data_IF_049905892434
#
_entry.id   IF_049905892434
#
_cell.length_a   1.000
_cell.length_b   1.000
_cell.length_c   1.000
_cell.angle_alpha   90.00
_cell.angle_beta   90.00
_cell.angle_gamma   90.00
#
_symmetry.space_group_name_H-M   'P 1'
#
loop_
_entity.id
_entity.type
_entity.pdbx_description
1 polymer ?
#
# COMPACT_ATOMS: atom_id res chain seq x y z
N UNK A 1 4.37 5.72 -15.74
CA UNK A 1 4.30 7.05 -14.82
C UNK A 1 3.23 7.20 -13.57
N UNK A 2 3.42 6.58 -12.63
CA UNK A 2 2.29 6.25 -11.99
C UNK A 2 1.30 7.35 -11.33
N UNK A 3 1.95 8.76 -11.94
CA UNK A 3 0.98 9.72 -11.71
C UNK A 3 -0.21 10.02 -12.65
N UNK A 4 -0.13 8.69 -13.45
CA UNK A 4 -1.49 8.96 -14.18
C UNK A 4 -2.77 7.87 -12.83
N UNK A 5 -2.33 6.62 -12.34
CA UNK A 5 -3.11 6.49 -11.82
C UNK A 5 -3.69 7.38 -10.35
N UNK A 6 -2.71 8.05 -10.17
CA UNK A 6 -3.00 9.72 -9.04
C UNK A 6 -4.20 10.36 -9.83
N UNK A 7 -3.89 10.48 -11.05
CA UNK A 7 -4.84 11.79 -11.24
C UNK A 7 -6.12 10.76 -11.91
N UNK A 8 -6.09 9.83 -12.13
CA UNK A 8 -7.71 9.19 -12.39
C UNK A 8 -8.43 8.89 -11.39
N UNK A 9 -7.31 7.81 -9.78
CA UNK A 9 -7.99 8.35 -9.00
C UNK A 9 -8.81 9.63 -8.01
N UNK A 10 -8.07 10.65 -8.30
CA UNK A 10 -7.93 11.72 -7.76
C UNK A 10 -7.06 12.07 -6.26
N UNK A 11 -6.58 10.87 -6.27
CA UNK A 11 -5.40 10.35 -5.09
C UNK A 11 -4.35 11.22 -5.16
N UNK A 12 -3.61 11.54 -4.35
CA UNK A 12 -2.36 11.74 -3.96
C UNK A 12 -1.08 10.92 -3.41
N UNK A 13 -1.01 9.38 -3.82
CA UNK A 13 -0.07 8.66 -3.63
C UNK A 13 0.89 8.37 -3.82
N UNK A 14 2.44 8.50 -3.31
CA UNK A 14 3.41 7.79 -4.43
C UNK A 14 3.14 6.34 -4.13
N UNK A 15 4.32 6.30 -5.15
CA UNK A 15 4.78 4.93 -5.90
C UNK A 15 4.65 3.50 -4.81
N UNK A 16 5.59 3.91 -3.61
CA UNK A 16 5.67 2.62 -2.84
C UNK A 16 4.22 2.80 -1.76
N UNK A 17 3.48 3.50 -1.67
CA UNK A 17 2.00 3.32 -1.37
C UNK A 17 1.71 2.83 -1.78
N UNK A 18 1.16 3.19 -3.45
CA UNK A 18 0.55 2.34 -4.77
C UNK A 18 1.08 1.05 -4.64
N UNK A 19 2.50 0.86 -4.80
CA UNK A 19 2.86 -0.89 -4.64
C UNK A 19 2.18 -1.92 -3.49
N UNK A 20 2.44 -0.87 -2.19
CA UNK A 20 1.87 -1.66 -0.88
C UNK A 20 0.43 -2.46 -0.97
N UNK A 21 -0.39 -1.08 -1.21
CA UNK A 21 -2.01 -1.27 -1.08
C UNK A 21 -2.18 -2.26 -2.80
N UNK A 22 -1.48 -2.52 -4.06
CA UNK A 22 -1.75 -3.31 -4.41
C UNK A 22 -1.29 -4.48 -4.38
N UNK A 23 -0.11 -4.90 -3.57
CA UNK A 23 0.35 -6.12 -3.34
C UNK A 23 -0.22 -6.81 -1.86
N UNK A 24 -1.05 -5.95 -1.03
CA UNK A 24 -1.62 -6.29 -0.14
C UNK A 24 -0.81 -6.33 1.34
N UNK A 25 0.56 -5.60 1.12
CA UNK A 25 1.21 -5.27 2.07
C UNK A 25 1.32 -4.00 3.05
N UNK A 26 1.73 -4.02 4.06
CA UNK A 26 1.65 -3.24 5.11
C UNK A 26 2.59 -1.45 4.06
N UNK A 27 2.21 -0.27 4.33
CA UNK A 27 2.78 0.81 3.47
C UNK A 27 3.91 0.99 4.11
N UNK A 28 5.23 1.41 2.99
CA UNK A 28 6.68 1.66 2.98
C UNK A 28 6.92 3.07 3.55
N UNK A 29 7.40 3.10 5.01
CA UNK A 29 7.48 4.08 5.89
C UNK A 29 6.84 3.78 7.42
N UNK A 30 6.23 2.88 7.51
CA UNK A 30 5.18 2.54 8.62
C UNK A 30 6.08 1.21 9.62
N UNK A 31 7.02 0.76 8.83
CA UNK A 31 7.67 -0.04 9.64
C UNK A 31 7.82 0.03 11.16
N UNK A 32 8.73 1.20 11.14
CA UNK A 32 9.04 1.56 12.49
C UNK A 32 8.28 2.44 13.36
N UNK A 33 6.81 2.49 13.29
CA UNK A 33 5.83 2.40 13.90
C UNK A 33 5.24 1.75 14.80
N UNK A 34 4.89 2.03 16.30
CA UNK A 34 4.27 1.20 17.40
C UNK A 34 2.73 1.27 16.44
N UNK A 35 2.69 -0.07 16.44
CA UNK A 35 1.01 -0.21 16.29
C UNK A 35 0.60 -0.69 17.05
N UNK A 36 -0.76 -0.05 17.21
CA UNK A 36 -1.70 -0.89 18.72
C UNK A 36 -2.36 -1.91 17.99
N UNK A 37 -2.10 -3.04 18.07
CA UNK A 37 -3.06 -4.51 18.16
C UNK A 37 -4.21 -4.90 19.06
N UNK A 38 -5.31 -5.00 18.19
CA UNK A 38 -6.58 -5.24 19.10
C UNK A 38 -6.93 -6.50 18.31
N UNK A 39 -7.33 -7.72 19.08
CA UNK A 39 -8.37 -8.49 18.73
C UNK A 39 -9.97 -8.43 18.79
N UNK A 40 -10.60 -8.58 17.97
CA UNK A 40 -11.87 -8.42 18.20
C UNK A 40 -12.65 -8.53 16.72
N UNK A 41 -14.14 -9.30 16.48
CA UNK A 41 -14.68 -9.92 15.84
C UNK A 41 -14.00 -11.08 15.07
N UNK A 42 -13.55 -11.94 15.73
CA UNK A 42 -11.95 -12.88 14.77
C UNK A 42 -11.23 -12.62 14.31
N UNK A 43 -10.86 -10.95 14.12
CA UNK A 43 -9.78 -10.57 13.47
C UNK A 43 -9.02 -9.73 13.95
N UNK A 44 -7.14 -9.54 13.80
CA UNK A 44 -6.54 -9.34 14.36
C UNK A 44 -6.49 -7.65 13.55
N UNK A 45 -7.19 -6.43 14.48
CA UNK A 45 -7.08 -5.27 14.33
C UNK A 45 -5.40 -4.27 14.41
N UNK A 46 -4.84 -3.94 13.51
CA UNK A 46 -3.75 -2.81 13.38
C UNK A 46 -3.04 -1.50 13.27
N UNK A 47 -3.54 -0.71 14.18
CA UNK A 47 -3.80 0.43 14.23
C UNK A 47 -2.83 1.29 14.16
N UNK A 48 -2.26 2.45 13.68
CA UNK A 48 -1.33 3.02 13.85
C UNK A 48 -1.47 4.31 14.83
N UNK A 49 -0.80 3.89 16.23
CA UNK A 49 0.10 4.68 16.72
C UNK A 49 1.16 5.88 16.78
N UNK A 50 0.45 7.05 17.09
CA UNK A 50 1.54 7.91 17.03
C UNK A 50 2.70 8.34 16.34
N UNK A 51 1.85 8.74 15.23
CA UNK A 51 2.55 9.34 13.92
C UNK A 51 2.85 10.78 13.85
N UNK A 52 2.87 11.81 14.82
CA UNK A 52 3.21 12.46 14.82
C UNK A 52 4.67 13.15 14.59
N UNK A 53 5.60 12.41 14.81
CA UNK A 53 7.22 11.61 14.97
C UNK A 53 7.24 11.39 13.28
N UNK A 54 6.21 11.09 12.61
CA UNK A 54 6.45 10.78 10.96
C UNK A 54 7.41 12.06 10.17
N UNK A 55 6.79 13.23 10.75
CA UNK A 55 7.07 14.55 10.47
C UNK A 55 8.44 14.58 10.21
N UNK A 56 9.64 13.66 11.15
CA UNK A 56 11.17 13.47 10.95
C UNK A 56 11.65 13.22 9.94
N UNK A 57 10.89 12.27 9.67
CA UNK A 57 11.67 11.14 8.50
C UNK A 57 11.26 11.85 6.84
N UNK A 58 10.05 12.50 7.26
CA UNK A 58 9.97 13.88 5.83
C UNK A 58 10.68 14.17 5.38
N UNK A 59 11.43 14.10 3.71
CA UNK A 59 12.71 14.79 3.79
C UNK A 59 12.55 16.05 3.18
N UNK A 60 11.48 16.33 2.63
CA UNK A 60 10.67 17.71 1.77
C UNK A 60 9.73 18.12 2.58
N UNK A 61 9.28 19.40 2.52
CA UNK A 61 7.92 20.04 2.62
C UNK A 61 6.75 19.78 2.38
N UNK A 62 7.08 19.27 0.92
CA UNK A 62 5.79 18.92 0.07
C UNK A 62 5.55 17.56 0.84
N UNK A 63 6.28 16.51 1.21
CA UNK A 63 5.92 15.11 1.88
C UNK A 63 5.64 15.32 2.72
N UNK A 64 5.62 16.43 3.79
CA UNK A 64 5.07 16.87 5.04
C UNK A 64 3.52 16.92 5.27
N UNK A 65 2.66 16.97 4.51
CA UNK A 65 1.34 16.99 4.21
C UNK A 65 0.67 15.44 3.93
N UNK A 66 1.62 14.71 3.58
CA UNK A 66 1.13 13.24 3.47
C UNK A 66 0.86 12.15 4.54
N UNK A 67 0.86 12.43 5.69
CA UNK A 67 0.65 11.39 6.79
C UNK A 67 -0.51 10.82 6.66
N UNK A 68 -0.37 9.15 6.76
CA UNK A 68 -1.86 8.59 6.63
C UNK A 68 -2.15 7.92 7.55
N UNK A 69 -3.03 7.77 8.05
CA UNK A 69 -3.63 6.97 9.06
C UNK A 69 -4.05 5.17 8.59
N UNK A 70 -3.26 4.58 8.86
CA UNK A 70 -3.40 3.06 8.45
C UNK A 70 -4.07 2.38 9.66
N UNK A 71 -5.30 1.68 8.98
CA UNK A 71 -6.14 0.66 9.93
C UNK A 71 -6.01 -1.15 8.92
N UNK A 72 -5.54 -1.69 9.68
CA UNK A 72 -5.31 -3.02 8.89
C UNK A 72 -5.49 -4.12 9.19
N UNK A 73 -6.82 -5.33 8.60
CA UNK A 73 -7.22 -6.17 9.49
C UNK A 73 -6.82 -7.26 9.29
N UNK A 74 -6.32 -8.35 9.56
CA UNK A 74 -5.84 -9.53 9.50
C UNK A 74 -6.43 -10.72 9.75
N UNK A 75 -6.14 -12.06 8.68
CA UNK A 75 -6.73 -12.96 9.15
C UNK A 75 -6.22 -13.75 10.28
N UNK A 76 -6.85 -14.04 10.89
CA UNK A 76 -5.78 -14.69 12.43
C UNK A 76 -5.72 -15.88 12.16
N UNK A 77 -5.64 -16.86 11.14
CA UNK A 77 -5.07 -18.16 11.13
C UNK A 77 -3.97 -17.95 9.72
N UNK A 78 -3.93 -17.09 8.52
CA UNK A 78 -2.71 -16.63 7.52
C UNK A 78 -2.35 -15.83 7.64
N UNK A 79 -2.47 -14.70 9.09
CA UNK A 79 -1.98 -13.12 9.43
C UNK A 79 -2.13 -12.54 7.83
N UNK A 80 -2.73 -12.53 6.29
CA UNK A 80 -2.94 -12.12 5.36
C UNK A 80 -4.07 -10.86 5.84
N UNK A 81 -3.50 -9.64 5.28
CA UNK A 81 -4.31 -8.31 5.24
C UNK A 81 -5.63 -8.89 4.38
N UNK A 82 -6.58 -8.95 5.38
CA UNK A 82 -7.99 -9.15 4.45
C UNK A 82 -8.44 -7.61 4.40
N UNK A 83 -8.46 -6.49 4.81
CA UNK A 83 -8.89 -5.20 4.51
C UNK A 83 -7.91 -4.40 5.06
N UNK A 84 -7.71 -3.19 4.70
CA UNK A 84 -6.44 -2.12 4.86
C UNK A 84 -7.44 -0.72 4.68
N UNK A 85 -7.40 0.27 5.31
CA UNK A 85 -8.06 1.58 4.97
C UNK A 85 -7.01 2.54 5.72
N UNK A 86 -7.01 3.55 4.48
CA UNK A 86 -6.29 4.30 4.32
C UNK A 86 -6.38 5.76 4.64
N UNK A 87 -6.57 6.91 5.56
CA UNK A 87 -6.79 8.27 5.52
C UNK A 87 -5.82 8.87 5.92
N UNK A 88 -6.05 10.23 4.72
CA UNK A 88 -5.32 11.18 4.88
C UNK A 88 -5.47 12.28 6.37
N UNK A 89 -4.53 12.60 7.05
CA UNK A 89 -4.42 13.28 8.00
C UNK A 89 -5.04 14.91 7.51
N UNK A 90 -4.17 15.60 6.93
CA UNK A 90 -4.04 17.28 6.78
C UNK A 90 -5.32 17.67 5.78
N UNK A 91 -5.98 16.41 5.03
CA UNK A 91 -7.14 16.82 3.90
C UNK A 91 -8.72 16.46 4.32
N UNK A 92 -9.30 17.15 4.04
CA UNK A 92 -11.08 16.58 4.46
C UNK A 92 -11.40 15.45 3.09
N UNK A 93 -11.69 14.41 3.96
CA UNK A 93 -12.84 13.28 3.12
C UNK A 93 -12.02 12.36 2.05
N UNK A 94 -10.38 12.35 1.95
CA UNK A 94 -9.80 11.18 1.23
C UNK A 94 -9.63 10.30 1.96
N UNK A 95 -10.21 9.42 2.08
CA UNK A 95 -10.33 7.14 2.27
C UNK A 95 -10.08 6.43 1.53
N UNK A 96 -9.18 5.71 1.42
CA UNK A 96 -9.52 4.43 0.57
C UNK A 96 -9.56 3.13 1.62
N UNK A 97 -10.34 2.10 1.12
CA UNK A 97 -10.78 1.34 1.61
C UNK A 97 -10.32 -0.55 0.19
N UNK A 98 -9.68 -1.23 1.12
CA UNK A 98 -9.27 -1.95 -0.07
C UNK A 98 -9.24 -3.60 0.96
N UNK A 99 -10.37 -4.19 0.36
CA UNK A 99 -10.39 -5.79 0.65
C UNK A 99 -9.74 -6.89 -0.59
N UNK A 100 -8.73 -7.49 0.24
CA UNK A 100 -8.71 -8.59 -0.23
C UNK A 100 -9.22 -9.71 -0.02
N UNK A 101 -9.57 -10.46 -0.97
CA UNK A 101 -10.57 -11.80 -1.35
C UNK A 101 -9.77 -12.69 -2.50
N UNK A 102 -9.79 -14.14 -2.60
CA UNK A 102 -9.69 -14.98 -3.16
C UNK A 102 -8.64 -15.51 -3.47
N UNK A 103 -7.98 -15.44 -2.00
CA UNK A 103 -6.69 -16.07 -1.32
C UNK A 103 -6.08 -17.44 -2.38
N UNK A 104 -4.95 -17.51 -3.15
CA UNK A 104 -4.97 -18.33 -3.48
C UNK A 104 -3.00 -19.00 -3.36
N UNK A 105 -2.67 -20.05 -3.23
CA UNK A 105 -1.48 -20.32 -3.50
C UNK A 105 -0.59 -19.59 -4.47
N UNK A 106 0.50 -19.09 -4.47
CA UNK A 106 1.52 -18.53 -5.50
C UNK A 106 3.05 -18.18 -4.92
N UNK A 107 3.32 -19.73 -5.50
CA UNK A 107 4.38 -20.09 -4.80
C UNK A 107 3.72 -20.66 -3.25
N UNK A 108 5.02 -20.47 -2.69
CA UNK A 108 4.96 -21.37 -0.90
C UNK A 108 4.53 -19.85 -0.04
N UNK A 109 3.39 -18.59 -0.84
CA UNK A 109 2.59 -17.58 0.00
C UNK A 109 1.16 -17.14 -0.80
N UNK A 110 0.19 -17.31 0.08
CA UNK A 110 -1.23 -17.06 0.23
C UNK A 110 -0.77 -15.55 -0.52
N UNK A 111 -1.17 -14.93 -1.68
CA UNK A 111 -1.84 -13.78 -2.67
C UNK A 111 -3.24 -13.77 -2.75
N UNK A 112 -3.79 -12.49 -2.65
CA UNK A 112 -5.05 -12.36 -3.22
C UNK A 112 -5.24 -12.14 -4.60
N UNK A 113 -5.98 -12.85 -5.13
CA UNK A 113 -6.29 -12.64 -6.39
C UNK A 113 -7.35 -11.49 -6.64
N UNK A 114 -7.98 -10.81 -5.94
CA UNK A 114 -9.15 -10.07 -5.92
C UNK A 114 -9.05 -8.77 -5.24
N UNK A 115 -8.78 -7.27 -5.01
CA UNK A 115 -8.84 -6.84 -4.62
C UNK A 115 -9.72 -5.38 -5.00
N UNK A 116 -11.07 -5.26 -4.43
CA UNK A 116 -11.50 -4.12 -4.50
C UNK A 116 -11.50 -2.85 -3.74
N UNK A 117 -10.90 -1.71 -4.78
CA UNK A 117 -10.96 -0.35 -3.92
C UNK A 117 -12.25 0.11 -3.89
N UNK A 118 -12.86 1.23 -2.53
CA UNK A 118 -13.42 2.12 -2.40
C UNK A 118 -12.70 3.04 -1.68
N UNK A 119 -12.77 3.92 -2.82
CA UNK A 119 -11.90 5.47 -2.50
C UNK A 119 -13.19 6.27 -2.70
N UNK A 120 -12.70 6.75 -1.08
CA UNK A 120 -13.96 8.19 -1.24
C UNK A 120 -12.91 9.68 -1.24
N UNK A 121 -13.66 10.66 -2.04
CA UNK A 121 -13.16 11.73 -2.57
C UNK A 121 -13.60 12.66 -3.13
N UNK A 122 -13.88 13.24 -3.70
CA UNK A 122 -14.36 14.76 -4.39
C UNK A 122 -16.05 13.91 -5.60
N UNK A 123 -14.98 12.91 -5.89
CA UNK A 123 -15.74 11.61 -6.56
C UNK A 123 -15.33 10.65 -5.88
N UNK A 124 -16.56 9.53 -5.90
CA UNK A 124 -16.20 8.24 -5.07
C UNK A 124 -15.70 7.55 -6.64
N UNK A 125 -15.19 6.60 -6.02
CA UNK A 125 -14.86 5.88 -7.12
C UNK A 125 -14.65 4.11 -6.77
N UNK A 126 -14.96 3.68 -7.20
CA UNK A 126 -14.96 1.63 -7.31
C UNK A 126 -14.38 1.14 -8.21
N UNK A 127 -12.79 0.23 -7.80
CA UNK A 127 -12.33 -0.16 -8.77
C UNK A 127 -12.32 -1.55 -8.39
N UNK A 128 -12.08 -2.42 -8.90
CA UNK A 128 -12.30 -4.22 -8.74
C UNK A 128 -11.28 -4.64 -9.80
N UNK A 129 -10.38 -5.00 -8.51
CA UNK A 129 -8.78 -5.26 -9.37
C UNK A 129 -8.76 -6.74 -9.51
N UNK A 130 -8.41 -7.58 -10.35
CA UNK A 130 -8.41 -8.97 -10.70
C UNK A 130 -7.38 -9.50 -11.04
N UNK A 131 -6.59 -10.12 -10.55
CA UNK A 131 -4.64 -10.69 -11.13
C UNK A 131 -5.42 -12.14 -11.67
N UNK A 132 -4.78 -12.54 -12.69
CA UNK A 132 -4.37 -13.65 -13.64
C UNK A 132 -3.55 -14.68 -13.84
N UNK A 133 -2.50 -13.72 -14.36
CA UNK A 133 -1.22 -14.04 -14.85
C UNK A 133 0.00 -13.63 -14.22
N UNK A 134 0.06 -14.13 -12.82
CA UNK A 134 0.88 -13.38 -11.76
C UNK A 134 2.00 -14.66 -11.83
N UNK A 135 3.52 -13.57 -12.12
CA UNK A 135 4.71 -14.55 -12.12
C UNK A 135 5.78 -13.82 -11.16
N UNK A 136 5.85 -15.18 -10.35
CA UNK A 136 7.29 -14.65 -9.20
C UNK A 136 8.45 -14.75 -9.86
N UNK A 137 9.48 -13.72 -9.63
CA UNK A 137 10.91 -13.78 -9.60
C UNK A 137 10.98 -13.62 -11.04
N UNK A 138 10.31 -12.88 -11.78
CA UNK A 138 10.84 -12.89 -13.47
C UNK A 138 12.28 -12.21 -13.84
N UNK A 139 13.36 -12.55 -14.34
CA UNK A 139 14.31 -12.03 -14.83
C UNK A 139 14.01 -11.05 -15.34
N UNK A 140 14.02 -9.70 -14.53
CA UNK A 140 14.01 -8.62 -15.78
C UNK A 140 14.87 -8.19 -16.82
N UNK A 141 14.28 -8.12 -17.64
CA UNK A 141 15.49 -8.04 -18.92
C UNK A 141 15.61 -6.24 -19.14
N UNK A 142 16.64 -5.25 -19.09
CA UNK A 142 16.70 -4.54 -18.89
C UNK A 142 17.17 -3.85 -20.76
N UNK A 143 16.14 -2.99 -21.20
CA UNK A 143 16.24 -2.38 -22.15
C UNK A 143 17.63 -1.61 -22.61
N UNK A 144 18.70 -1.33 -21.81
CA UNK A 144 19.65 -0.72 -21.51
C UNK A 144 20.88 -1.92 -21.07
N UNK A 145 22.23 -1.21 -21.73
CA UNK A 145 23.35 -2.13 -20.65
C UNK A 145 23.96 -0.97 -20.25
N UNK A 146 24.35 -1.40 -19.35
CA UNK A 146 25.14 -0.46 -18.65
C UNK A 146 26.59 -0.78 -18.71
N UNK A 147 27.19 0.44 -19.97
CA UNK A 147 28.83 0.01 -20.07
C UNK A 147 29.53 0.80 -19.38
N UNK A 148 30.82 -0.36 -19.74
CA UNK A 148 32.06 -1.02 -18.80
C UNK A 148 32.64 0.22 -18.29
N UNK A 149 32.54 1.23 -19.00
CA UNK A 149 33.27 2.97 -18.94
C UNK A 149 32.20 3.42 -17.71
N UNK A 150 30.95 3.27 -16.97
CA UNK A 150 30.81 4.11 -15.77
C UNK A 150 30.94 3.44 -14.46
N UNK A 151 31.58 3.48 -13.72
CA UNK A 151 31.70 3.51 -12.59
C UNK A 151 29.99 4.04 -11.56
N UNK A 152 29.47 2.84 -10.97
CA UNK A 152 28.92 3.11 -10.01
C UNK A 152 28.51 4.66 -8.94
N UNK A 153 27.50 5.33 -9.27
CA UNK A 153 27.87 6.58 -7.74
C UNK A 153 27.99 5.97 -6.34
N UNK A 154 29.15 5.94 -5.64
CA UNK A 154 28.99 5.65 -4.39
C UNK A 154 28.26 6.86 -3.18
#
# INVERSE_FOLDING_TARGET
DYRVVNNFLGTNVDYDILQSIILGNDLTYYENGKFRATYDSKEYHLVTAGRSKLKKYIRNEEDASRIYIQNIYLNPETFKITNMKVKEIEGENRKLDATYSNFQNLGEQLFPHTILFDISADNPILVDLSYSKIELDKKQGFPFRISSKYDPVK
#
